data_IF_069712577787
#
_entry.id   IF_069712577787
#
_cell.length_a   1.000
_cell.length_b   1.000
_cell.length_c   1.000
_cell.angle_alpha   90.00
_cell.angle_beta   90.00
_cell.angle_gamma   90.00
#
_symmetry.space_group_name_H-M   'P 1'
#
loop_
_entity.id
_entity.type
_entity.pdbx_description
1 polymer ?
#
# COMPACT_ATOMS: atom_id res chain seq x y z
N UNK A 1 1.33 -0.03 2.86
CA UNK A 1 0.24 -0.80 2.87
C UNK A 1 -1.41 -0.47 3.64
N UNK A 2 -0.86 0.93 4.52
CA UNK A 2 -1.93 1.37 5.43
C UNK A 2 -3.03 1.96 4.29
N UNK A 3 -2.87 2.87 4.04
CA UNK A 3 -3.61 3.46 3.32
C UNK A 3 -4.48 3.18 2.31
N UNK A 4 -4.07 1.99 1.02
CA UNK A 4 -4.73 1.34 0.75
C UNK A 4 -5.62 0.73 1.78
N UNK A 5 -5.20 -0.19 2.62
CA UNK A 5 -6.84 -0.74 3.66
C UNK A 5 -7.63 -0.08 3.82
N UNK A 6 -7.22 1.29 4.06
CA UNK A 6 -8.30 1.76 4.21
C UNK A 6 -9.53 2.62 3.53
N UNK A 7 -8.06 2.78 2.29
CA UNK A 7 -9.08 3.20 0.45
C UNK A 7 -9.75 1.88 0.71
N UNK A 8 -9.38 0.60 0.76
CA UNK A 8 -10.42 -0.51 0.22
C UNK A 8 -11.48 -0.30 1.50
N UNK A 9 -11.21 -0.37 2.69
CA UNK A 9 -12.52 0.02 3.73
C UNK A 9 -13.41 0.90 3.00
N UNK A 10 -12.94 2.09 2.51
CA UNK A 10 -14.18 3.12 2.33
C UNK A 10 -14.84 2.61 1.08
N UNK A 11 -13.90 2.55 -0.26
CA UNK A 11 -14.76 1.59 -1.64
C UNK A 11 -15.75 0.65 -0.84
N UNK A 12 -15.41 -0.52 0.19
CA UNK A 12 -16.18 -1.39 0.12
C UNK A 12 -18.01 -0.48 0.82
N UNK A 13 -17.48 0.18 1.52
CA UNK A 13 -18.66 1.04 2.62
C UNK A 13 -19.32 1.59 1.62
N UNK A 14 -18.64 2.67 0.61
CA UNK A 14 -19.64 2.98 -0.49
C UNK A 14 -20.03 1.98 -1.59
N UNK A 15 -19.58 0.89 -1.49
CA UNK A 15 -20.37 -0.05 -2.55
C UNK A 15 -21.77 -0.11 -2.28
N UNK A 16 -22.69 -0.18 -3.70
CA UNK A 16 -23.92 -0.66 -3.32
C UNK A 16 -24.33 -2.24 -3.30
N UNK A 17 -23.58 -3.24 -3.66
CA UNK A 17 -22.96 -4.23 -3.37
C UNK A 17 -22.22 -4.39 -2.16
N UNK A 18 -22.64 -5.25 -0.93
CA UNK A 18 -21.63 -5.51 -0.10
C UNK A 18 -20.92 -6.33 0.14
N UNK A 19 -19.50 -6.01 -0.32
CA UNK A 19 -18.59 -6.48 -1.18
C UNK A 19 -17.24 -6.90 0.01
N UNK A 20 -16.75 -7.92 0.60
CA UNK A 20 -15.92 -7.71 1.11
C UNK A 20 -14.70 -7.16 1.03
N UNK A 21 -13.61 -6.28 1.75
CA UNK A 21 -12.72 -5.29 1.71
C UNK A 21 -11.49 -6.16 0.86
N UNK A 22 -11.16 -7.65 0.97
CA UNK A 22 -10.48 -7.53 -0.17
C UNK A 22 -10.62 -7.24 -1.25
N UNK A 23 -12.05 -7.85 -1.84
CA UNK A 23 -12.08 -7.56 -3.42
C UNK A 23 -11.26 -6.19 -4.00
N UNK A 24 -11.10 -5.20 -2.90
CA UNK A 24 -10.88 -3.92 -3.56
C UNK A 24 -9.14 -3.61 -3.28
N UNK A 25 -8.63 -4.85 -2.24
CA UNK A 25 -7.29 -5.09 -1.94
C UNK A 25 -6.57 -5.58 -3.26
N UNK A 26 -6.98 -6.58 -4.53
CA UNK A 26 -6.09 -7.52 -5.36
C UNK A 26 -5.37 -6.84 -5.89
N UNK A 27 -5.97 -5.28 -6.49
CA UNK A 27 -5.39 -4.37 -7.35
C UNK A 27 -4.23 -3.85 -6.96
N UNK A 28 -4.34 -3.57 -5.24
CA UNK A 28 -3.59 -2.83 -4.79
C UNK A 28 -2.34 -4.00 -3.81
N UNK A 29 -2.57 -5.31 -4.06
CA UNK A 29 -1.64 -6.48 -3.77
C UNK A 29 -0.30 -6.71 -5.08
N UNK A 30 -1.28 -6.74 -6.19
CA UNK A 30 -0.78 -6.87 -7.39
C UNK A 30 0.46 -5.77 -7.98
N UNK A 31 0.38 -4.79 -7.63
CA UNK A 31 0.86 -3.92 -7.68
C UNK A 31 2.20 -3.46 -6.73
N UNK A 32 1.81 -3.79 -5.34
CA UNK A 32 2.65 -3.91 -4.55
C UNK A 32 3.90 -5.35 -4.38
N UNK A 33 2.86 -6.55 -4.55
CA UNK A 33 4.14 -7.51 -4.57
C UNK A 33 4.36 -7.70 -6.16
N UNK A 34 4.58 -6.61 -7.39
CA UNK A 34 5.11 -6.91 -8.57
C UNK A 34 6.11 -5.63 -8.87
N UNK A 35 6.20 -4.91 -7.70
CA UNK A 35 7.15 -3.55 -7.42
C UNK A 35 6.53 -2.63 -8.29
N UNK A 36 5.73 -2.54 -9.08
CA UNK A 36 5.22 -1.76 -10.28
C UNK A 36 5.52 -0.07 -9.82
N UNK A 37 6.23 0.16 -11.11
CA UNK A 37 6.18 2.03 -10.49
C UNK A 37 5.44 3.01 -11.50
N UNK A 38 5.10 4.14 -10.43
CA UNK A 38 4.00 4.42 -12.05
C UNK A 38 5.50 5.61 -12.41
N UNK A 39 4.90 5.89 -14.28
CA UNK A 39 5.91 6.47 -14.73
C UNK A 39 5.43 7.93 -15.17
N UNK A 40 4.43 8.12 -14.76
CA UNK A 40 3.85 9.32 -14.22
C UNK A 40 3.10 9.66 -13.74
N UNK A 41 2.42 11.06 -13.15
CA UNK A 41 1.67 11.10 -12.14
C UNK A 41 0.16 10.38 -12.32
N UNK A 42 -0.53 10.78 -13.49
CA UNK A 42 -1.54 10.06 -14.23
C UNK A 42 -1.29 8.69 -14.14
N UNK A 43 -0.42 7.81 -14.03
CA UNK A 43 -0.76 6.27 -14.04
C UNK A 43 -0.12 6.37 -12.29
N UNK A 44 -0.03 6.95 -11.13
CA UNK A 44 0.33 7.09 -10.32
C UNK A 44 -1.25 7.07 -9.59
N UNK A 45 -1.87 7.86 -10.19
CA UNK A 45 -3.64 7.75 -9.92
C UNK A 45 -3.99 6.27 -10.68
N UNK A 46 -3.85 5.71 -12.02
CA UNK A 46 -4.44 4.44 -12.24
C UNK A 46 -3.96 3.36 -11.23
N UNK A 47 -2.86 3.43 -10.98
CA UNK A 47 -2.64 2.37 -9.60
C UNK A 47 -2.85 2.67 -7.84
N UNK A 48 -3.33 3.38 -7.87
CA UNK A 48 -3.66 4.10 -6.75
C UNK A 48 -2.72 4.52 -5.51
N UNK A 49 -1.64 5.03 -6.19
CA UNK A 49 -0.70 5.61 -5.57
C UNK A 49 -1.33 7.47 -5.11
N UNK A 50 -1.73 7.84 -5.97
CA UNK A 50 -2.34 9.17 -5.84
C UNK A 50 -3.47 8.82 -5.97
N UNK A 51 -4.65 10.14 -5.77
CA UNK A 51 -5.93 10.42 -5.32
C UNK A 51 -6.25 10.81 -7.00
N UNK A 52 -7.66 10.99 -7.25
CA UNK A 52 -7.82 11.87 -8.69
C UNK A 52 -8.28 13.01 -8.10
N UNK A 53 -8.19 13.57 -7.00
CA UNK A 53 -8.53 15.01 -6.11
C UNK A 53 -6.87 15.32 -6.46
N UNK A 54 -5.96 14.84 -6.30
CA UNK A 54 -4.97 15.13 -6.28
C UNK A 54 -4.22 16.22 -7.09
N UNK A 55 -3.33 17.62 -7.25
CA UNK A 55 -2.97 18.23 -8.24
C UNK A 55 -1.91 18.17 -8.90
N UNK A 56 -2.25 17.57 -9.76
CA UNK A 56 -1.14 17.47 -11.10
C UNK A 56 -0.59 18.03 -11.50
N UNK A 57 1.01 18.59 -11.51
CA UNK A 57 1.73 19.53 -11.77
C UNK A 57 2.56 19.13 -13.32
N UNK A 58 2.13 19.54 -14.49
CA UNK A 58 3.13 19.18 -15.48
C UNK A 58 4.66 19.97 -15.61
N UNK A 59 4.91 20.29 -15.16
CA UNK A 59 5.93 21.60 -14.96
C UNK A 59 6.70 21.58 -13.25
N UNK A 60 7.73 20.87 -13.34
CA UNK A 60 8.10 20.59 -11.84
C UNK A 60 8.47 21.47 -11.05
N UNK A 61 9.36 22.81 -11.90
CA UNK A 61 9.71 24.02 -11.39
C UNK A 61 8.65 24.57 -11.46
N UNK A 62 7.42 24.65 -10.93
CA UNK A 62 6.58 25.12 -10.26
C UNK A 62 5.71 24.74 -9.05
N UNK A 63 6.11 23.38 -8.79
CA UNK A 63 5.91 22.49 -7.87
C UNK A 63 5.51 23.25 -6.18
N UNK A 64 6.98 23.96 -6.28
CA UNK A 64 7.07 24.95 -4.80
C UNK A 64 6.00 25.78 -4.55
N UNK A 65 5.92 26.32 -6.22
CA UNK A 65 5.04 27.80 -6.10
C UNK A 65 3.25 27.21 -5.76
N UNK A 66 3.22 26.01 -6.89
CA UNK A 66 1.80 25.94 -6.36
C UNK A 66 1.63 25.40 -5.23
N UNK A 67 2.63 24.58 -4.42
CA UNK A 67 2.17 23.69 -3.43
C UNK A 67 2.37 24.94 -1.95
N UNK A 68 2.87 26.02 -1.88
CA UNK A 68 3.04 27.41 -1.14
C UNK A 68 1.25 28.07 -1.38
N UNK A 69 0.77 27.86 -2.86
CA UNK A 69 -0.73 28.21 -2.96
C UNK A 69 -1.52 28.07 -2.72
N UNK A 70 -1.68 26.27 -2.51
CA UNK A 70 -2.73 25.29 -1.97
C UNK A 70 -2.81 25.71 -0.70
N UNK A 71 -1.30 25.69 -0.28
CA UNK A 71 -1.44 25.25 1.17
C UNK A 71 -2.14 26.65 1.95
N UNK A 72 -1.59 27.59 1.48
CA UNK A 72 -2.64 29.00 1.62
C UNK A 72 -4.07 29.03 1.77
N UNK A 73 -4.62 28.76 0.66
CA UNK A 73 -5.75 28.60 0.52
C UNK A 73 -6.29 27.53 1.36
N UNK A 74 -5.82 26.42 1.89
CA UNK A 74 -6.41 25.57 2.68
C UNK A 74 -6.79 26.49 4.04
N UNK A 75 -5.09 26.62 4.38
CA UNK A 75 -4.85 27.81 5.65
C UNK A 75 -5.88 28.98 5.33
N UNK A 76 -6.81 29.49 4.83
CA UNK A 76 -7.31 30.40 4.43
C UNK A 76 -8.69 30.14 4.49
N UNK A 77 -9.22 29.35 4.44
CA UNK A 77 -10.31 28.17 4.00
C UNK A 77 -10.85 27.68 5.45
N UNK A 78 -9.47 27.47 6.25
CA UNK A 78 -10.11 27.15 7.68
C UNK A 78 -9.79 25.48 7.46
N UNK A 79 -8.71 25.39 7.20
CA UNK A 79 -8.14 23.52 7.04
C UNK A 79 -7.88 23.38 8.59
N UNK A 80 -8.97 21.66 8.33
CA UNK A 80 -8.91 21.14 9.92
C UNK A 80 -8.31 19.76 9.30
N UNK A 81 -7.46 19.15 9.75
CA UNK A 81 -7.10 17.52 9.68
C UNK A 81 -8.24 16.75 9.94
N UNK A 82 -8.01 16.11 8.60
CA UNK A 82 -9.53 15.00 9.36
C UNK A 82 -9.52 13.81 10.30
N UNK A 83 -10.54 13.61 11.35
CA UNK A 83 -10.49 12.65 11.83
C UNK A 83 -9.73 11.08 11.94
N UNK A 84 -8.58 10.83 12.40
CA UNK A 84 -8.09 9.40 12.05
C UNK A 84 -9.36 8.45 12.29
N UNK A 85 -9.38 7.17 11.26
CA UNK A 85 -10.39 6.67 11.57
C UNK A 85 -10.23 5.62 12.56
N UNK A 86 -11.41 4.88 13.38
CA UNK A 86 -11.04 3.95 14.21
C UNK A 86 -11.67 2.94 14.33
N UNK A 87 -12.48 2.89 13.16
CA UNK A 87 -13.31 1.36 13.20
C UNK A 87 -12.95 1.06 11.35
N UNK A 88 -11.99 0.98 11.04
CA UNK A 88 -11.66 0.43 10.07
C UNK A 88 -11.87 -1.46 9.32
N UNK A 89 -13.11 -1.81 8.72
CA UNK A 89 -13.01 -2.97 8.46
C UNK A 89 -12.11 -3.96 7.82
N UNK A 90 -11.28 -4.98 8.44
CA UNK A 90 -10.21 -5.63 7.18
C UNK A 90 -10.30 -6.92 6.79
N UNK A 91 -9.78 -7.00 5.79
CA UNK A 91 -9.89 -8.59 5.06
C UNK A 91 -9.20 -9.49 5.94
N UNK A 92 -8.39 -9.48 6.86
CA UNK A 92 -8.04 -10.85 7.98
C UNK A 92 -7.16 -11.48 7.72
N UNK A 93 -7.60 -12.86 7.81
CA UNK A 93 -7.34 -14.09 7.68
C UNK A 93 -7.72 -14.94 6.49
N UNK A 94 -8.52 -14.88 6.16
CA UNK A 94 -9.06 -15.22 4.69
C UNK A 94 -8.21 -14.52 3.80
N UNK A 95 -8.40 -12.89 3.78
CA UNK A 95 -7.43 -12.55 2.71
C UNK A 95 -6.24 -12.84 2.53
N UNK A 96 -5.66 -12.68 3.76
CA UNK A 96 -4.06 -13.37 3.80
C UNK A 96 -3.67 -14.73 2.96
N UNK A 97 -4.73 -15.63 3.35
CA UNK A 97 -4.87 -16.81 3.14
C UNK A 97 -4.68 -16.67 1.79
N UNK A 98 -6.06 -16.18 1.21
CA UNK A 98 -5.92 -16.28 -0.70
C UNK A 98 -4.86 -15.66 -1.27
N UNK A 99 -4.44 -14.38 -0.39
CA UNK A 99 -2.87 -14.15 -1.05
C UNK A 99 -1.82 -14.76 -0.83
N UNK A 100 -1.77 -15.56 -0.14
CA UNK A 100 -0.66 -17.06 -0.24
C UNK A 100 -1.21 -17.54 -0.71
N UNK A 101 -1.94 -18.15 -0.90
CA UNK A 101 -2.55 -19.09 -1.79
C UNK A 101 -1.80 -18.96 -3.51
N UNK A 102 -2.27 -17.62 -3.83
CA UNK A 102 -1.40 -17.56 -5.48
C UNK A 102 -0.18 -16.74 -5.09
N UNK A 103 0.64 -16.26 -3.81
CA UNK A 103 2.02 -16.42 -4.15
C UNK A 103 2.59 -17.84 -3.96
N UNK A 104 2.11 -18.36 -3.22
CA UNK A 104 2.66 -20.09 -3.57
C UNK A 104 2.32 -20.56 -4.97
N UNK A 105 1.75 -20.31 -5.69
CA UNK A 105 1.17 -20.62 -7.15
C UNK A 105 2.61 -19.63 -8.02
N UNK A 106 2.94 -18.72 -7.78
CA UNK A 106 3.85 -17.70 -8.76
C UNK A 106 5.27 -18.15 -7.93
N UNK A 107 5.75 -18.75 -6.92
CA UNK A 107 6.90 -19.13 -6.55
C UNK A 107 7.19 -20.34 -6.86
N UNK A 108 6.59 -21.64 -7.07
CA UNK A 108 6.24 -22.78 -7.41
C UNK A 108 6.38 -22.76 -9.15
N UNK A 109 5.79 -21.65 -9.75
CA UNK A 109 6.21 -21.62 -10.86
C UNK A 109 6.76 -20.74 -11.58
N UNK A 110 8.23 -20.88 -10.49
CA UNK A 110 9.23 -19.90 -10.95
C UNK A 110 9.13 -18.54 -10.95
N UNK A 111 7.96 -17.69 -11.39
CA UNK A 111 7.56 -16.54 -11.54
C UNK A 111 8.06 -15.21 -10.45
N UNK A 112 8.52 -15.78 -8.99
CA UNK A 112 8.84 -15.18 -7.65
C UNK A 112 10.30 -15.53 -6.90
N UNK A 113 11.15 -14.89 -7.04
CA UNK A 113 11.97 -15.87 -5.85
C UNK A 113 11.19 -16.06 -4.52
N UNK A 114 12.29 -16.80 -3.57
CA UNK A 114 11.76 -17.32 -1.99
C UNK A 114 11.92 -15.96 -1.44
N UNK A 115 12.86 -14.88 -1.52
CA UNK A 115 12.81 -13.82 -0.91
C UNK A 115 11.57 -12.75 -1.47
N UNK A 116 11.43 -12.92 -2.94
CA UNK A 116 10.48 -12.14 -2.51
C UNK A 116 8.79 -12.67 -2.18
N UNK A 117 8.36 -14.05 -2.43
CA UNK A 117 7.71 -14.64 -1.55
C UNK A 117 7.62 -13.64 -0.66
N UNK A 118 8.92 -13.98 0.23
CA UNK A 118 8.37 -13.43 1.65
C UNK A 118 8.02 -12.03 1.76
N UNK A 119 8.38 -10.95 1.18
CA UNK A 119 8.08 -10.02 1.06
C UNK A 119 6.65 -9.38 0.76
N UNK A 120 6.07 -9.86 -0.56
CA UNK A 120 4.92 -9.78 -0.99
C UNK A 120 4.13 -10.31 0.41
N UNK A 121 3.89 -11.78 0.90
CA UNK A 121 3.75 -11.82 2.07
C UNK A 121 3.51 -10.72 3.07
N UNK A 122 4.39 -10.38 3.60
CA UNK A 122 4.40 -9.38 4.56
C UNK A 122 3.67 -7.80 3.75
N UNK A 123 3.33 -7.79 2.53
CA UNK A 123 2.55 -6.88 1.90
C UNK A 123 1.21 -7.63 2.18
N UNK A 124 1.00 -8.76 2.05
CA UNK A 124 -0.41 -9.17 2.20
C UNK A 124 -0.92 -8.85 3.56
N UNK A 125 0.01 -9.17 4.59
CA UNK A 125 -0.59 -9.31 5.61
C UNK A 125 -0.83 -7.77 6.39
N UNK A 126 0.18 -7.29 6.11
CA UNK A 126 0.01 -5.56 6.07
C UNK A 126 -1.62 -5.35 5.67
N UNK A 127 -1.43 -5.13 4.36
CA UNK A 127 -2.87 -4.74 3.33
C UNK A 127 -4.34 -5.47 3.97
N UNK A 128 -3.97 -6.74 4.62
CA UNK A 128 -5.30 -7.60 5.36
C UNK A 128 -5.61 -6.99 6.33
N UNK A 129 -4.70 -6.07 7.25
CA UNK A 129 -5.12 -5.70 8.47
C UNK A 129 -4.18 -6.60 9.46
N UNK A 130 -3.35 -7.70 9.80
CA UNK A 130 -2.98 -8.16 10.05
C UNK A 130 -3.58 -9.82 10.20
N UNK A 131 -3.09 -10.36 11.19
CA UNK A 131 -3.63 -11.93 11.23
C UNK A 131 -4.71 -11.91 12.72
N UNK A 132 -5.83 -11.15 12.21
CA UNK A 132 -6.92 -10.90 12.70
C UNK A 132 -8.11 -11.65 11.82
N UNK A 133 -9.56 -11.67 12.37
CA UNK A 133 -10.13 -12.42 12.20
C UNK A 133 -10.59 -11.09 10.92
N UNK A 134 -11.34 -11.79 10.01
CA UNK A 134 -12.21 -11.12 8.54
C UNK A 134 -13.37 -10.59 9.56
N UNK A 135 -13.28 -9.42 8.56
CA UNK A 135 -14.23 -8.50 9.13
C UNK A 135 -14.20 -7.78 10.56
N UNK A 136 -12.89 -7.99 11.30
CA UNK A 136 -12.31 -7.27 12.36
C UNK A 136 -12.30 -5.60 12.18
N UNK A 137 -12.74 -4.69 13.02
CA UNK A 137 -12.63 -3.34 13.14
C UNK A 137 -11.46 -3.22 13.94
N UNK A 138 -10.26 -2.43 13.28
CA UNK A 138 -9.10 -1.80 13.93
C UNK A 138 -9.32 -0.43 13.57
N UNK A 139 -8.22 -0.13 14.10
CA UNK A 139 -7.98 1.77 13.62
C UNK A 139 -6.45 1.67 12.56
N UNK A 140 -6.40 3.03 12.48
CA UNK A 140 -5.17 3.70 11.92
C UNK A 140 -3.73 3.59 12.56
N UNK A 141 -3.63 3.19 13.82
CA UNK A 141 -2.72 3.17 14.84
C UNK A 141 -2.32 1.21 14.64
N UNK A 142 -3.57 0.78 14.73
CA UNK A 142 -3.08 -0.89 14.38
C UNK A 142 -2.23 -1.08 13.39
N UNK A 143 -3.01 -0.59 11.96
CA UNK A 143 -2.54 -0.99 10.75
C UNK A 143 -0.93 -0.34 10.71
N UNK A 144 -0.49 0.74 10.76
CA UNK A 144 1.15 1.55 11.00
C UNK A 144 1.55 0.49 11.70
N UNK A 145 1.07 -0.25 13.01
CA UNK A 145 1.68 -0.87 13.86
C UNK A 145 2.38 -2.07 13.31
N UNK A 146 1.19 -3.06 12.53
CA UNK A 146 1.46 -4.15 11.74
C UNK A 146 2.52 -3.75 10.87
N UNK A 147 2.23 -2.92 10.00
CA UNK A 147 2.85 -2.37 9.11
C UNK A 147 4.54 -2.23 9.09
N UNK A 148 4.70 -1.53 10.47
CA UNK A 148 6.10 -1.34 10.87
C UNK A 148 6.55 -2.81 11.69
N UNK A 149 5.94 -3.53 12.04
CA UNK A 149 6.83 -4.55 12.58
C UNK A 149 7.09 -5.34 11.38
N UNK A 150 6.19 -5.77 10.62
CA UNK A 150 6.15 -6.57 8.89
C UNK A 150 8.04 -5.86 8.54
N UNK A 151 7.65 -4.68 8.27
CA UNK A 151 9.06 -4.28 7.65
C UNK A 151 10.08 -4.19 8.21
N UNK A 152 10.33 -3.75 9.90
CA UNK A 152 11.66 -4.19 10.71
C UNK A 152 12.02 -5.69 10.23
N UNK A 153 11.16 -6.69 10.74
CA UNK A 153 11.17 -7.94 10.44
C UNK A 153 11.90 -8.37 9.25
N UNK A 154 11.61 -7.47 8.27
CA UNK A 154 12.28 -7.86 6.24
C UNK A 154 13.61 -7.25 6.36
N UNK A 155 13.72 -5.85 7.34
CA UNK A 155 15.13 -5.14 7.33
C UNK A 155 16.64 -6.21 7.79
N UNK A 156 15.78 -7.05 8.85
CA UNK A 156 16.53 -7.84 9.33
C UNK A 156 17.44 -9.11 8.65
N UNK A 157 16.38 -8.96 7.53
CA UNK A 157 17.04 -10.78 6.40
C UNK A 157 18.66 -9.85 5.42
N UNK A 158 19.47 -10.44 5.11
CA UNK A 158 20.48 -10.15 4.43
C UNK A 158 19.99 -9.87 2.74
N UNK A 159 18.87 -10.51 2.73
CA UNK A 159 18.54 -10.43 1.12
C UNK A 159 18.06 -8.71 1.14
N UNK A 160 17.25 -8.22 1.87
CA UNK A 160 16.59 -7.03 2.07
C UNK A 160 18.13 -5.74 2.31
N UNK A 161 19.02 -6.20 2.80
CA UNK A 161 19.78 -5.41 3.27
C UNK A 161 20.39 -5.32 1.32
N UNK A 162 20.93 -6.82 0.84
CA UNK A 162 21.66 -6.30 -0.28
C UNK A 162 20.75 -5.65 -1.20
N UNK A 163 19.19 -5.98 -1.27
CA UNK A 163 18.85 -4.92 -2.45
C UNK A 163 18.80 -3.15 -1.47
N UNK A 164 18.98 -3.21 -0.48
CA UNK A 164 18.67 -1.89 -0.17
C UNK A 164 19.99 -1.53 -0.88
N UNK A 165 21.14 -1.98 -0.55
CA UNK A 165 22.11 -1.34 -0.68
C UNK A 165 22.78 -1.50 -2.52
N UNK A 166 22.63 -2.41 -3.10
CA UNK A 166 22.08 -1.82 -4.52
C UNK A 166 21.73 -1.14 -5.59
N UNK A 167 20.05 -0.88 -4.43
CA UNK A 167 19.29 0.28 -5.24
C UNK A 167 20.24 1.70 -5.02
N UNK A 168 20.53 1.82 -3.35
CA UNK A 168 22.15 3.17 -3.09
C UNK A 168 22.90 3.29 -4.13
N UNK A 169 23.52 2.25 -4.13
CA UNK A 169 24.95 1.95 -5.26
C UNK A 169 24.77 2.32 -6.83
N UNK A 170 23.34 1.83 -6.95
CA UNK A 170 23.37 1.46 -8.73
C UNK A 170 21.94 2.36 -9.33
N UNK A 171 20.97 2.76 -8.57
CA UNK A 171 19.56 3.14 -8.90
C UNK A 171 18.71 1.97 -9.27
N UNK A 172 19.39 0.50 -8.93
CA UNK A 172 18.18 -0.04 -10.01
C UNK A 172 18.45 -1.46 -8.97
N UNK A 173 16.75 -1.64 -8.99
CA UNK A 173 16.39 -2.99 -8.67
C UNK A 173 17.19 -4.63 -8.54
N UNK A 174 17.51 -4.89 -7.19
CA UNK A 174 17.99 -6.50 -7.02
C UNK A 174 16.93 -7.20 -6.99
N UNK A 175 16.90 -8.35 -7.87
CA UNK A 175 16.07 -9.51 -7.75
C UNK A 175 17.17 -11.14 -7.23
N UNK A 176 17.02 -10.91 -5.91
CA UNK A 176 17.55 -12.15 -4.87
C UNK A 176 16.59 -13.21 -4.20
#
# INVERSE_FOLDING_TARGET
>A
CKEFAVRAADWAAQSNVPGEVFNYLQNAFMTIAMAKVATSAVEAVDFGFAKPSDTILFNANELLFVAIREARAMADAGYAPPPMPRAIPVAGKNGIATFEMMLVNMKEGGMISAHDYKVARSAAIALCGGEVETGSLVDEEWLITVERRLFVELLKTPETQARIKHMLDTGKPLRN
#
